data_IF_570268996206
#
_entry.id   IF_570268996206
#
_cell.length_a   1.000
_cell.length_b   1.000
_cell.length_c   1.000
_cell.angle_alpha   90.00
_cell.angle_beta   90.00
_cell.angle_gamma   90.00
#
_symmetry.space_group_name_H-M   'P 1'
#
loop_
_entity.id
_entity.type
_entity.pdbx_description
1 polymer ?
#
# COMPACT_ATOMS: atom_id res chain seq x y z
N UNK A 1 0.59 12.77 34.16
CA UNK A 1 0.66 11.07 33.20
C UNK A 1 1.63 11.47 31.63
N UNK A 2 2.98 11.19 31.72
CA UNK A 2 3.71 11.25 30.76
C UNK A 2 2.91 10.70 29.50
N UNK A 3 2.55 10.86 28.01
CA UNK A 3 2.28 10.41 26.93
C UNK A 3 3.55 10.45 26.19
N UNK A 4 4.41 9.24 26.60
CA UNK A 4 5.59 9.10 25.28
C UNK A 4 5.03 8.83 23.90
N UNK A 5 5.71 10.00 23.04
CA UNK A 5 4.84 9.51 21.22
C UNK A 5 5.94 7.96 21.03
N UNK A 6 4.96 7.45 20.60
CA UNK A 6 5.41 6.43 20.11
C UNK A 6 5.64 6.48 18.32
N UNK A 7 6.55 7.01 18.31
CA UNK A 7 7.69 6.96 17.09
C UNK A 7 8.00 5.93 17.24
N UNK A 8 7.50 5.02 16.37
CA UNK A 8 8.21 3.71 15.73
C UNK A 8 9.55 3.99 15.04
N UNK A 9 10.66 3.17 15.21
CA UNK A 9 11.86 3.57 15.17
C UNK A 9 11.85 2.84 13.69
N UNK A 10 12.08 3.42 12.16
CA UNK A 10 12.64 3.19 11.01
C UNK A 10 13.75 1.89 10.91
N UNK A 11 13.30 0.69 10.93
CA UNK A 11 14.24 -0.40 10.74
C UNK A 11 15.59 -0.15 10.08
N UNK A 12 16.43 -0.28 10.60
CA UNK A 12 17.81 -0.24 10.86
C UNK A 12 17.81 -1.45 10.29
N UNK A 13 18.83 -1.03 8.79
CA UNK A 13 19.03 -2.33 8.02
C UNK A 13 19.74 -3.47 8.48
N UNK A 14 19.22 -4.36 9.12
CA UNK A 14 19.94 -5.46 9.09
C UNK A 14 19.18 -6.85 9.94
N UNK A 15 17.30 -6.79 10.19
CA UNK A 15 16.77 -7.59 10.51
C UNK A 15 16.23 -8.50 9.51
N UNK A 16 16.60 -8.96 9.15
CA UNK A 16 15.80 -9.94 7.76
C UNK A 16 14.59 -10.40 8.35
N UNK A 17 13.54 -9.34 7.45
CA UNK A 17 11.73 -9.40 7.36
C UNK A 17 11.99 -10.53 6.71
N UNK A 18 11.35 -12.13 7.12
CA UNK A 18 11.29 -12.74 5.64
C UNK A 18 9.67 -12.75 5.23
N UNK A 19 9.26 -11.77 5.94
CA UNK A 19 7.48 -12.01 5.56
C UNK A 19 7.37 -11.81 3.65
N UNK A 20 7.62 -13.10 3.06
CA UNK A 20 6.79 -13.17 2.20
C UNK A 20 5.35 -12.95 1.70
N UNK A 21 4.26 -13.17 2.41
CA UNK A 21 3.09 -13.06 2.39
C UNK A 21 2.31 -12.46 3.48
N UNK A 22 1.50 -11.37 3.80
CA UNK A 22 0.83 -10.46 4.51
C UNK A 22 -0.40 -10.24 4.01
N UNK A 23 -1.53 -10.46 5.28
CA UNK A 23 -2.64 -10.85 5.40
C UNK A 23 -3.30 -10.07 6.29
N UNK A 24 -3.04 -8.39 6.36
CA UNK A 24 -4.17 -7.74 7.35
C UNK A 24 -5.59 -7.83 7.34
N UNK A 25 -6.01 -8.62 8.37
CA UNK A 25 -7.42 -9.15 8.41
C UNK A 25 -8.12 -7.84 9.23
N UNK A 26 -7.59 -6.57 9.38
CA UNK A 26 -8.10 -5.60 10.14
C UNK A 26 -9.14 -4.48 9.35
N UNK A 27 -8.90 -3.16 9.73
CA UNK A 27 -9.21 -1.93 8.92
C UNK A 27 -8.19 -1.39 8.88
N UNK A 28 -7.41 -1.03 7.87
CA UNK A 28 -5.92 0.10 7.99
C UNK A 28 -6.29 1.16 6.83
N UNK A 29 -5.29 2.64 7.22
CA UNK A 29 -5.34 3.25 6.94
C UNK A 29 -3.73 3.43 5.71
N UNK A 30 -4.35 3.79 4.24
CA UNK A 30 -3.01 3.71 4.01
C UNK A 30 -1.75 4.29 4.12
N UNK A 31 -1.29 5.18 4.99
CA UNK A 31 -0.32 5.57 5.73
C UNK A 31 0.20 4.46 6.48
N UNK A 32 -0.61 3.80 7.55
CA UNK A 32 -0.38 2.50 8.46
C UNK A 32 -0.05 1.75 7.51
N UNK A 33 -0.63 1.41 6.33
CA UNK A 33 -0.18 0.08 5.30
C UNK A 33 1.69 0.55 4.96
N UNK A 34 1.67 1.42 4.34
CA UNK A 34 2.98 2.23 3.89
C UNK A 34 4.44 1.84 5.32
N UNK A 35 3.87 2.16 6.18
CA UNK A 35 4.56 2.21 7.43
C UNK A 35 4.89 0.50 7.46
N UNK A 36 3.95 -0.41 7.28
CA UNK A 36 4.06 -2.04 7.68
C UNK A 36 4.94 -1.84 6.63
N UNK A 37 4.59 -1.74 5.00
CA UNK A 37 5.32 -1.92 4.23
C UNK A 37 7.09 -1.71 3.89
N UNK A 38 7.29 -0.80 4.70
CA UNK A 38 8.87 -0.38 4.82
C UNK A 38 9.62 -1.27 5.84
N UNK A 39 8.67 -2.30 6.37
CA UNK A 39 9.64 -3.02 6.64
C UNK A 39 9.34 -4.70 6.03
N UNK A 40 8.90 -4.58 5.45
CA UNK A 40 8.88 -5.87 4.68
C UNK A 40 9.06 -6.18 3.25
N UNK A 41 10.46 -5.90 3.31
CA UNK A 41 11.14 -5.82 1.78
C UNK A 41 10.91 -6.73 0.54
N UNK A 42 10.95 -8.20 1.30
CA UNK A 42 10.79 -9.67 0.83
C UNK A 42 9.60 -9.86 0.70
N UNK A 43 8.52 -8.86 0.70
CA UNK A 43 7.18 -8.69 0.43
C UNK A 43 6.85 -9.24 -1.19
N UNK A 44 6.11 -10.73 -1.19
CA UNK A 44 5.39 -11.45 -2.19
C UNK A 44 4.10 -11.00 -2.30
N UNK A 45 3.24 -11.29 -1.78
CA UNK A 45 1.78 -11.07 -1.27
C UNK A 45 1.27 -10.38 -0.67
N UNK A 46 0.51 -9.10 -0.67
CA UNK A 46 0.00 -8.13 -0.11
C UNK A 46 -2.13 -9.05 -0.11
N UNK A 47 -2.35 -8.85 1.29
CA UNK A 47 -4.24 -8.80 1.34
C UNK A 47 -4.41 -7.90 2.14
N UNK A 48 -5.29 -7.02 2.07
CA UNK A 48 -5.93 -6.54 3.09
C UNK A 48 -7.36 -6.45 3.08
N UNK A 49 -7.74 -6.86 4.15
CA UNK A 49 -9.54 -7.10 4.33
C UNK A 49 -10.06 -5.76 4.22
N UNK A 50 -10.13 -4.21 5.01
CA UNK A 50 -10.64 -3.38 4.70
C UNK A 50 -9.57 -1.89 4.33
N UNK A 51 -9.72 -1.08 3.63
CA UNK A 51 -8.40 -0.30 2.89
C UNK A 51 -9.14 0.74 3.15
N UNK A 52 -8.62 2.22 3.93
CA UNK A 52 -9.28 3.73 3.74
C UNK A 52 -7.76 4.51 3.39
N UNK A 53 -8.79 5.88 3.07
CA UNK A 53 -8.03 6.66 2.15
C UNK A 53 -7.30 7.79 3.77
N UNK A 54 -6.25 8.31 3.43
CA UNK A 54 -5.59 9.16 4.73
C UNK A 54 -6.59 10.77 4.92
N UNK A 55 -7.17 10.80 5.78
CA UNK A 55 -7.93 12.42 6.00
C UNK A 55 -6.36 13.57 6.06
N UNK A 56 -5.18 13.03 6.16
CA UNK A 56 -4.10 13.93 6.19
C UNK A 56 -3.37 14.15 4.80
N UNK A 57 -3.47 15.29 4.16
CA UNK A 57 -2.31 15.26 2.89
C UNK A 57 -1.37 14.30 3.13
N UNK A 58 -1.53 13.23 3.01
CA UNK A 58 0.06 12.48 2.98
C UNK A 58 1.00 12.78 2.03
N UNK A 59 2.44 13.85 2.76
CA UNK A 59 3.60 13.86 1.88
C UNK A 59 4.14 12.28 2.44
N UNK A 60 3.84 11.62 1.64
CA UNK A 60 3.88 10.06 1.28
C UNK A 60 5.84 10.57 -0.03
N UNK A 61 6.55 11.09 1.55
CA UNK A 61 7.89 11.27 0.54
C UNK A 61 8.93 10.33 0.59
N UNK A 62 8.42 8.51 0.85
CA UNK A 62 8.93 7.85 1.22
C UNK A 62 8.50 6.87 -0.06
N UNK A 63 9.73 6.49 -0.46
CA UNK A 63 10.24 5.56 -1.65
C UNK A 63 9.78 4.45 -1.02
N UNK A 64 8.80 3.15 -1.49
CA UNK A 64 9.14 1.70 -0.45
C UNK A 64 9.51 0.74 -2.14
N UNK A 65 10.60 0.19 -1.80
CA UNK A 65 11.28 -0.56 -2.76
C UNK A 65 10.75 -1.71 -2.20
N UNK A 66 9.73 -2.38 -3.12
CA UNK A 66 9.07 -4.37 -2.95
C UNK A 66 9.31 -4.89 -3.81
N UNK A 67 10.85 -5.08 -4.56
CA UNK A 67 10.96 -5.74 -5.93
C UNK A 67 10.25 -6.84 -5.50
N UNK A 68 9.55 -7.67 -5.02
CA UNK A 68 9.32 -9.24 -5.00
C UNK A 68 7.82 -8.90 -5.06
N UNK A 69 6.89 -7.81 -4.54
CA UNK A 69 5.76 -7.52 -4.64
C UNK A 69 4.98 -8.01 -6.09
N UNK A 70 4.41 -9.09 -6.26
CA UNK A 70 3.47 -9.25 -7.51
C UNK A 70 2.34 -9.47 -7.49
N UNK A 71 1.45 -9.53 -5.70
CA UNK A 71 0.35 -9.65 -5.48
C UNK A 71 -0.41 -8.77 -4.66
N UNK A 72 -1.65 -8.04 -5.06
CA UNK A 72 -1.95 -7.30 -4.09
C UNK A 72 -3.41 -7.56 -4.08
N UNK A 73 -4.44 -8.08 -3.04
CA UNK A 73 -5.39 -7.94 -2.73
C UNK A 73 -6.37 -7.03 -1.82
N UNK A 74 -7.29 -6.49 -2.22
CA UNK A 74 -8.14 -5.13 -1.30
C UNK A 74 -9.74 -5.47 -1.42
N UNK A 75 -9.98 -6.50 -0.38
CA UNK A 75 -10.99 -6.90 -0.59
C UNK A 75 -12.08 -5.70 -0.39
N UNK A 76 -12.01 -4.21 0.97
CA UNK A 76 -12.93 -3.36 0.80
C UNK A 76 -11.76 -2.10 0.34
N UNK A 77 -11.56 -1.81 -0.62
CA UNK A 77 -11.00 -0.29 -0.79
C UNK A 77 -11.80 0.80 -1.03
N UNK A 78 -11.16 1.43 0.02
CA UNK A 78 -12.15 3.08 0.17
C UNK A 78 -11.08 4.14 -0.30
N UNK A 79 -10.17 4.11 -1.09
CA UNK A 79 -9.12 4.82 -1.56
C UNK A 79 -9.46 5.39 -2.88
N UNK A 80 -9.60 6.50 -3.10
CA UNK A 80 -9.75 7.60 -4.21
C UNK A 80 -8.69 7.10 -5.17
N UNK A 81 -9.18 7.61 -6.65
CA UNK A 81 -8.27 6.47 -7.78
C UNK A 81 -6.97 7.13 -7.83
N UNK A 82 -7.24 8.39 -7.69
CA UNK A 82 -5.52 9.18 -6.96
C UNK A 82 -4.71 8.62 -6.11
N UNK A 83 -5.21 8.55 -5.00
CA UNK A 83 -4.57 7.34 -3.82
C UNK A 83 -3.83 6.49 -4.43
N UNK A 84 -4.53 5.36 -5.35
CA UNK A 84 -4.38 3.98 -5.35
C UNK A 84 -3.32 3.96 -6.54
N UNK A 85 -3.85 5.37 -7.24
CA UNK A 85 -2.82 5.38 -8.86
C UNK A 85 -1.09 6.16 -8.00
N UNK A 86 -1.17 6.36 -7.07
CA UNK A 86 0.00 7.28 -6.46
C UNK A 86 0.62 6.07 -5.69
N UNK A 87 0.01 5.31 -4.91
CA UNK A 87 0.40 4.10 -3.80
C UNK A 87 1.25 3.14 -5.09
N UNK A 88 0.51 2.75 -6.25
CA UNK A 88 0.50 2.00 -7.21
C UNK A 88 2.13 1.93 -7.58
N UNK A 89 1.81 3.55 -8.22
CA UNK A 89 3.42 3.83 -8.87
C UNK A 89 4.46 3.99 -7.78
N UNK A 90 4.26 4.04 -6.55
CA UNK A 90 5.33 4.05 -5.65
C UNK A 90 6.08 3.20 -5.30
N UNK A 91 5.47 1.55 -5.43
CA UNK A 91 5.79 0.57 -5.01
C UNK A 91 7.14 -0.67 -5.49
N UNK A 92 7.49 0.30 -6.85
CA UNK A 92 8.76 0.14 -7.29
C UNK A 92 8.78 -1.56 -7.83
N UNK A 93 7.72 -1.89 -7.82
CA UNK A 93 7.36 -3.19 -7.59
C UNK A 93 7.04 -4.10 -9.28
N UNK A 94 7.42 -5.61 -9.43
CA UNK A 94 6.89 -6.50 -10.15
C UNK A 94 5.47 -6.51 -10.57
N UNK A 95 4.41 -5.78 -10.11
CA UNK A 95 3.20 -6.12 -10.04
C UNK A 95 2.63 -6.64 -10.66
N UNK A 96 1.96 -8.10 -10.72
CA UNK A 96 1.60 -9.15 -11.66
C UNK A 96 -0.40 -8.90 -11.85
N UNK A 97 -0.33 -9.08 -10.29
CA UNK A 97 -2.24 -9.15 -10.10
C UNK A 97 -2.47 -7.74 -8.75
N UNK A 98 -3.41 -7.29 -9.29
CA UNK A 98 -4.00 -6.12 -8.66
C UNK A 98 -5.53 -6.63 -8.52
N UNK A 99 -6.11 -6.86 -7.86
CA UNK A 99 -7.60 -7.41 -6.93
C UNK A 99 -7.86 -6.59 -6.19
N UNK A 100 -8.79 -6.08 -6.02
CA UNK A 100 -9.61 -4.97 -4.99
C UNK A 100 -11.53 -4.85 -5.51
N UNK A 101 -12.07 -4.78 -4.93
CA UNK A 101 -13.46 -4.32 -4.66
C UNK A 101 -13.46 -2.51 -4.07
N UNK A 102 -14.04 -2.16 -5.00
CA UNK A 102 -14.31 -0.66 -4.49
C UNK A 102 -15.28 0.00 -5.18
N UNK A 103 -15.95 1.19 -3.84
CA UNK A 103 -17.75 1.46 -4.32
C UNK A 103 -17.67 2.95 -4.86
N UNK A 104 -18.50 2.75 -5.62
CA UNK A 104 -18.62 4.41 -6.26
C UNK A 104 -18.15 5.58 -6.20
N UNK A 105 -16.95 5.28 -7.00
CA UNK A 105 -16.23 5.97 -7.47
C UNK A 105 -16.15 6.11 -8.69
N UNK A 106 -16.94 7.18 -9.66
CA UNK A 106 -16.95 6.90 -11.33
C UNK A 106 -15.06 7.14 -11.84
N UNK A 107 -14.17 8.07 -10.92
CA UNK A 107 -12.46 7.83 -11.64
C UNK A 107 -12.28 6.33 -12.07
N UNK A 108 -12.37 5.06 -11.24
CA UNK A 108 -11.99 3.95 -11.71
C UNK A 108 -12.25 3.57 -13.00
N UNK A 109 -13.45 4.54 -13.41
CA UNK A 109 -14.20 3.99 -15.06
C UNK A 109 -12.96 4.35 -15.92
N UNK A 110 -12.29 5.55 -15.84
CA UNK A 110 -11.58 6.13 -16.63
C UNK A 110 -10.75 5.13 -17.13
N UNK A 111 -10.50 4.28 -18.27
CA UNK A 111 -10.13 3.40 -19.30
C UNK A 111 -8.39 4.35 -19.12
N UNK A 112 -8.46 5.83 -19.63
CA UNK A 112 -6.88 5.92 -20.11
C UNK A 112 -5.70 6.49 -18.38
N UNK A 113 -6.54 6.56 -17.56
CA UNK A 113 -5.48 6.22 -16.53
C UNK A 113 -5.24 4.92 -15.84
N UNK A 114 -5.98 3.71 -16.14
CA UNK A 114 -5.17 2.50 -16.31
C UNK A 114 -4.31 2.17 -17.40
N UNK A 115 -4.53 2.49 -18.68
CA UNK A 115 -3.80 2.63 -19.24
C UNK A 115 -2.23 3.11 -19.21
N UNK A 116 -2.22 4.15 -18.92
CA UNK A 116 -1.26 4.87 -18.35
C UNK A 116 -0.40 4.13 -17.03
N UNK A 117 -1.03 3.83 -16.13
CA UNK A 117 -0.65 2.80 -15.09
C UNK A 117 0.10 1.51 -14.94
N UNK A 118 -0.63 0.78 -16.44
CA UNK A 118 -0.20 -0.21 -17.09
C UNK A 118 1.02 0.06 -17.69
N UNK A 119 1.70 0.70 -18.58
CA UNK A 119 2.58 1.02 -19.34
C UNK A 119 3.53 1.57 -19.06
N UNK A 120 3.58 2.12 -17.58
CA UNK A 120 4.87 3.09 -16.78
C UNK A 120 5.18 1.48 -15.74
#
# INVERSE_FOLDING_TARGET
PWKIPITLPFARNQQFNSIEYLNINIVITLNKLIAILSYTPKLCRLTCQQLYGSSQHTQINEIIVLPYLTYINFNRCRLQFSELELFIKKLNSQLKVLHFNTFDNIMYLDANRWQRLMIN
#
